data_IF_932985327463
#
_entry.id   IF_932985327463
#
_cell.length_a   1.000
_cell.length_b   1.000
_cell.length_c   1.000
_cell.angle_alpha   90.00
_cell.angle_beta   90.00
_cell.angle_gamma   90.00
#
_symmetry.space_group_name_H-M   'P 1'
#
loop_
_entity.id
_entity.type
_entity.pdbx_description
1 polymer ?
#
# COMPACT_ATOMS: atom_id res chain seq x y z
N UNK A 1 7.47 -11.37 3.31
CA UNK A 1 6.57 -11.47 2.13
C UNK A 1 5.68 -9.81 2.12
N UNK A 2 5.80 -9.07 1.26
CA UNK A 2 5.04 -7.64 1.36
C UNK A 2 3.99 -7.81 0.34
N UNK A 3 2.83 -7.50 0.76
CA UNK A 3 1.82 -7.42 0.06
C UNK A 3 1.58 -6.17 -0.05
N UNK A 4 1.08 -5.19 -1.54
CA UNK A 4 0.93 -4.00 -1.13
C UNK A 4 -0.63 -3.62 -2.28
N UNK A 5 -1.62 -3.14 -1.09
CA UNK A 5 -3.25 -2.85 -1.62
C UNK A 5 -3.26 -1.96 -2.31
N UNK A 6 -3.32 -1.88 -3.58
CA UNK A 6 -3.27 -0.45 -4.16
C UNK A 6 -4.53 -0.31 -5.14
N UNK A 7 -5.15 1.16 -5.50
CA UNK A 7 -6.61 1.24 -5.99
C UNK A 7 -7.03 2.57 -5.20
N UNK A 8 -8.11 2.78 -6.02
CA UNK A 8 -8.82 4.43 -5.65
C UNK A 8 -8.91 4.45 -3.87
N UNK A 9 -9.21 5.95 -3.70
CA UNK A 9 -9.45 6.00 -2.05
C UNK A 9 -10.73 5.66 -2.25
N UNK A 10 -11.20 5.34 -1.16
CA UNK A 10 -12.65 4.92 -0.93
C UNK A 10 -12.89 3.44 -1.32
N UNK A 11 -11.93 2.57 -2.32
CA UNK A 11 -12.36 1.33 -2.69
C UNK A 11 -12.18 -0.03 -1.33
N UNK A 12 -11.96 0.93 0.02
CA UNK A 12 -11.64 -0.53 1.09
C UNK A 12 -11.11 -0.70 1.49
N UNK A 13 -9.46 -0.69 1.03
CA UNK A 13 -7.88 -0.86 0.93
C UNK A 13 -7.77 -1.19 2.57
N UNK A 14 -8.23 0.18 3.20
CA UNK A 14 -7.59 -0.04 4.82
C UNK A 14 -8.58 -1.06 5.15
N UNK A 15 -10.03 -1.05 4.86
CA UNK A 15 -10.84 -2.22 5.59
C UNK A 15 -10.45 -3.18 5.73
N UNK A 16 -10.23 -3.88 4.48
CA UNK A 16 -9.57 -5.16 3.82
C UNK A 16 -8.11 -5.86 5.12
N UNK A 17 -7.37 -4.85 4.89
CA UNK A 17 -6.25 -4.13 5.76
C UNK A 17 -6.42 -4.90 7.03
N UNK A 18 -7.56 -4.21 7.53
CA UNK A 18 -7.60 -4.50 9.25
C UNK A 18 -8.50 -6.18 9.50
N UNK A 19 -9.32 -6.06 8.30
CA UNK A 19 -9.90 -7.30 8.61
C UNK A 19 -8.98 -8.55 8.49
N UNK A 20 -7.90 -8.40 7.54
CA UNK A 20 -6.67 -10.05 6.87
C UNK A 20 -6.11 -9.73 8.59
N UNK A 21 -5.36 -8.38 9.23
CA UNK A 21 -4.59 -8.61 10.33
C UNK A 21 -5.50 -8.81 11.64
N UNK A 22 -6.76 -8.57 11.54
CA UNK A 22 -7.68 -9.22 12.92
C UNK A 22 -8.27 -10.57 12.50
N UNK A 23 -8.29 -11.05 11.63
CA UNK A 23 -8.54 -12.49 11.50
C UNK A 23 -7.12 -13.35 11.61
N UNK A 24 -6.53 -13.01 11.07
CA UNK A 24 -4.61 -13.51 10.70
C UNK A 24 -5.10 -14.32 9.14
N UNK A 25 -3.95 -15.06 9.50
CA UNK A 25 -3.82 -16.43 8.37
C UNK A 25 -3.24 -17.21 9.08
N UNK A 26 -3.99 -18.23 8.79
CA UNK A 26 -3.34 -19.36 8.92
C UNK A 26 -1.46 -20.30 9.32
N UNK A 27 -1.31 -20.30 10.78
CA UNK A 27 0.58 -20.40 10.56
C UNK A 27 1.52 -19.43 10.09
N UNK A 28 0.90 -18.24 10.03
CA UNK A 28 1.39 -16.90 9.04
C UNK A 28 1.33 -15.54 10.38
N UNK A 29 2.76 -15.42 10.60
CA UNK A 29 2.95 -13.92 11.30
C UNK A 29 2.26 -12.40 10.35
N UNK A 30 1.29 -12.16 10.29
CA UNK A 30 0.86 -10.56 9.47
C UNK A 30 0.88 -9.65 10.39
N UNK A 31 1.44 -8.52 9.70
CA UNK A 31 1.81 -7.22 10.56
C UNK A 31 1.70 -6.26 9.77
N UNK A 32 0.62 -5.26 10.05
CA UNK A 32 0.23 -3.95 9.03
C UNK A 32 1.55 -3.16 8.82
N UNK A 33 1.78 -2.48 8.11
CA UNK A 33 3.08 -2.16 7.43
C UNK A 33 3.42 -0.95 8.86
N UNK A 34 2.54 -0.03 9.32
CA UNK A 34 2.53 1.12 10.40
C UNK A 34 3.04 0.15 11.01
N UNK A 35 2.29 -0.80 12.18
CA UNK A 35 3.26 -1.57 13.30
C UNK A 35 4.37 -2.31 13.33
N UNK A 36 5.24 -2.07 12.11
CA UNK A 36 6.88 -1.74 12.36
C UNK A 36 7.69 -1.45 12.92
N UNK A 37 6.74 -0.08 13.20
CA UNK A 37 7.63 1.25 13.84
C UNK A 37 7.12 0.66 15.04
N UNK A 38 6.01 0.93 15.33
CA UNK A 38 4.70 1.35 16.73
C UNK A 38 4.36 0.31 17.24
N UNK A 39 4.67 -0.56 18.40
CA UNK A 39 3.39 -1.44 19.29
C UNK A 39 1.52 -1.06 18.53
N UNK A 40 0.92 -1.95 18.20
CA UNK A 40 -0.23 -1.38 18.08
C UNK A 40 -0.91 -0.64 19.27
N UNK A 41 -0.66 -1.06 20.62
CA UNK A 41 -1.05 0.13 21.83
C UNK A 41 -0.25 1.29 21.82
N UNK A 42 0.77 1.89 20.76
CA UNK A 42 1.07 2.73 21.08
C UNK A 42 0.65 3.99 20.10
N UNK A 43 0.72 2.96 18.54
CA UNK A 43 -0.31 3.92 17.80
C UNK A 43 -1.88 4.70 18.11
N UNK A 44 -2.56 3.46 18.76
CA UNK A 44 -3.83 3.68 18.98
C UNK A 44 -3.79 5.04 20.18
N UNK A 45 -2.67 5.09 20.77
CA UNK A 45 -2.99 6.58 21.29
C UNK A 45 -2.58 7.79 21.03
N UNK A 46 -1.62 7.84 19.97
CA UNK A 46 -0.77 8.42 18.90
C UNK A 46 -1.96 8.87 18.16
N UNK A 47 -3.45 9.19 18.54
CA UNK A 47 -4.69 10.01 17.56
C UNK A 47 -4.54 10.43 16.50
N UNK A 48 -3.09 11.70 16.23
CA UNK A 48 -3.01 12.43 15.13
C UNK A 48 -2.81 11.54 13.67
N UNK A 49 -2.74 11.50 12.55
CA UNK A 49 -1.59 10.86 11.90
C UNK A 49 -0.96 11.53 11.27
N UNK A 50 -0.51 12.71 11.39
CA UNK A 50 0.53 13.53 11.30
C UNK A 50 1.73 13.19 11.88
N UNK A 51 0.98 12.84 13.19
CA UNK A 51 2.28 12.20 14.01
C UNK A 51 2.72 10.61 13.74
N UNK A 52 1.99 10.01 13.19
CA UNK A 52 1.88 8.75 12.63
C UNK A 52 2.92 8.51 11.77
N UNK A 53 2.67 9.66 10.72
CA UNK A 53 3.49 10.16 9.71
C UNK A 53 4.72 10.27 9.38
N UNK A 54 5.37 11.12 11.34
CA UNK A 54 6.73 11.54 11.32
C UNK A 54 7.14 10.66 12.23
N UNK A 55 6.42 9.71 12.57
CA UNK A 55 7.22 8.43 13.74
C UNK A 55 7.48 7.53 12.39
N UNK A 56 6.47 7.33 10.99
CA UNK A 56 7.77 6.60 9.86
C UNK A 56 8.38 7.36 9.41
N UNK A 57 8.44 8.46 9.00
CA UNK A 57 9.37 9.51 8.53
C UNK A 57 10.96 8.78 8.85
N UNK A 58 10.63 9.32 10.69
CA UNK A 58 12.15 9.02 11.43
C UNK A 58 12.76 7.82 11.35
N UNK A 59 11.70 6.63 11.95
CA UNK A 59 11.90 5.65 11.99
C UNK A 59 12.37 4.58 10.63
N UNK A 60 11.62 5.12 9.11
CA UNK A 60 12.24 4.80 8.29
C UNK A 60 13.72 5.30 7.79
N UNK A 61 14.01 6.34 8.19
CA UNK A 61 15.24 7.06 7.58
C UNK A 61 16.71 6.46 7.48
N UNK A 62 16.79 5.28 8.68
CA UNK A 62 18.41 4.50 8.60
C UNK A 62 18.38 3.78 7.15
N UNK A 63 16.69 2.82 6.68
CA UNK A 63 16.93 1.89 5.83
C UNK A 63 16.52 2.76 4.70
N UNK A 64 16.03 3.99 4.47
CA UNK A 64 16.06 4.48 3.14
C UNK A 64 17.57 4.99 2.85
N UNK A 65 17.96 5.26 3.72
CA UNK A 65 19.57 5.82 3.63
C UNK A 65 21.13 4.61 3.43
N UNK A 66 20.32 3.65 3.51
CA UNK A 66 20.77 1.83 3.46
C UNK A 66 20.90 1.86 2.00
N UNK A 67 19.31 2.09 1.23
CA UNK A 67 19.11 1.70 0.49
C UNK A 67 19.31 2.69 -1.40
N UNK A 68 19.75 4.05 -0.59
CA UNK A 68 20.08 5.32 -1.35
C UNK A 68 20.64 4.52 -2.80
N UNK A 69 21.60 3.92 -2.67
CA UNK A 69 22.37 3.84 -3.96
C UNK A 69 21.41 2.68 -4.77
N UNK A 70 20.95 2.31 -4.75
CA UNK A 70 19.87 1.08 -5.28
C UNK A 70 18.60 1.61 -5.96
N UNK A 71 18.05 2.80 -4.63
CA UNK A 71 16.91 3.14 -5.03
C UNK A 71 17.30 4.92 -6.11
N UNK A 72 18.07 4.83 -6.34
CA UNK A 72 18.54 6.18 -6.65
C UNK A 72 18.12 6.30 -8.47
N UNK A 73 17.98 5.37 -9.36
CA UNK A 73 16.81 5.10 -10.32
C UNK A 73 15.64 5.84 -10.26
N UNK A 74 14.82 5.37 -8.68
CA UNK A 74 13.37 5.41 -9.19
C UNK A 74 13.40 7.54 -8.36
N UNK A 75 14.39 7.55 -7.80
CA UNK A 75 14.15 8.54 -6.81
C UNK A 75 14.57 9.78 -7.58
N UNK A 76 15.11 9.41 -8.58
CA UNK A 76 15.80 10.50 -9.62
C UNK A 76 14.61 10.53 -10.45
N UNK A 77 13.96 9.92 -10.84
CA UNK A 77 12.20 10.03 -11.86
C UNK A 77 11.10 10.49 -10.93
N UNK A 78 11.18 10.11 -9.79
CA UNK A 78 9.99 10.52 -9.18
C UNK A 78 10.41 12.34 -8.54
N UNK A 79 11.77 12.84 -8.49
CA UNK A 79 12.32 13.76 -8.82
C UNK A 79 11.90 14.14 -9.82
N UNK A 80 12.57 14.07 -11.01
CA UNK A 80 11.99 14.69 -11.85
C UNK A 80 10.50 14.82 -12.81
N UNK A 81 9.52 14.09 -11.94
CA UNK A 81 8.15 14.11 -12.36
C UNK A 81 7.65 15.11 -11.46
N UNK A 82 8.02 15.14 -10.22
CA UNK A 82 7.10 16.32 -9.16
C UNK A 82 7.82 17.72 -9.71
N UNK A 83 9.51 17.73 -9.73
CA UNK A 83 9.71 19.21 -10.47
C UNK A 83 8.63 19.69 -11.53
N UNK A 84 9.06 18.69 -12.66
CA UNK A 84 8.28 18.72 -13.76
C UNK A 84 6.88 19.28 -14.07
N UNK A 85 6.08 18.81 -12.88
CA UNK A 85 4.25 18.54 -13.19
C UNK A 85 4.00 18.87 -11.44
N UNK A 86 4.27 19.10 -10.51
CA UNK A 86 3.39 19.32 -9.66
C UNK A 86 3.31 20.83 -9.30
N UNK A 87 2.15 21.77 -9.00
CA UNK A 87 1.87 22.72 -9.23
C UNK A 87 2.33 23.70 -8.22
N UNK A 88 2.98 23.62 -7.44
CA UNK A 88 3.40 24.21 -6.20
C UNK A 88 4.74 23.55 -5.36
N UNK A 89 5.78 24.95 -5.19
CA UNK A 89 6.70 24.09 -4.53
C UNK A 89 6.40 23.37 -3.06
N UNK A 90 5.32 23.35 -2.82
CA UNK A 90 5.09 22.42 -1.59
C UNK A 90 4.36 21.20 -1.72
N UNK A 91 3.69 21.19 -2.93
CA UNK A 91 3.47 19.88 -3.87
C UNK A 91 4.50 19.00 -4.00
N UNK A 92 5.96 20.16 -4.66
CA UNK A 92 6.78 19.01 -4.85
C UNK A 92 7.51 18.79 -3.37
N UNK A 93 7.84 19.21 -2.49
CA UNK A 93 8.22 18.31 -1.33
C UNK A 93 7.63 17.86 -0.56
N UNK A 94 6.15 17.94 -0.55
CA UNK A 94 5.30 16.94 0.29
C UNK A 94 5.45 15.54 -0.61
N UNK A 95 5.37 15.57 -2.09
CA UNK A 95 5.37 14.28 -3.08
C UNK A 95 6.45 14.08 -2.56
N UNK A 96 7.60 14.23 -2.70
CA UNK A 96 9.02 13.79 -2.72
C UNK A 96 8.76 13.16 -1.10
N UNK A 97 8.88 14.06 0.08
CA UNK A 97 8.68 13.83 1.23
C UNK A 97 7.85 11.70 1.51
N UNK A 98 6.72 12.50 0.70
CA UNK A 98 6.00 10.80 0.33
C UNK A 98 6.30 9.56 -0.16
N UNK A 99 7.32 9.84 -1.18
CA UNK A 99 7.96 9.02 -2.04
C UNK A 99 9.15 8.27 -1.10
N UNK A 100 10.23 9.18 -0.90
CA UNK A 100 11.07 8.55 0.54
C UNK A 100 10.26 8.04 1.47
N UNK A 101 9.46 8.28 2.24
CA UNK A 101 8.91 7.74 3.36
C UNK A 101 8.11 6.31 2.89
N UNK A 102 7.85 6.07 1.86
CA UNK A 102 7.88 4.88 1.29
C UNK A 102 8.80 4.18 0.64
N UNK A 103 9.59 4.18 0.25
CA UNK A 103 10.76 3.74 0.34
C UNK A 103 11.53 3.21 1.16
N UNK A 104 11.38 3.80 2.19
CA UNK A 104 12.16 4.02 3.52
C UNK A 104 11.31 2.43 4.21
N UNK A 105 9.97 2.93 4.33
CA UNK A 105 9.23 1.89 4.88
C UNK A 105 9.10 0.69 4.30
N UNK A 106 9.07 0.32 2.73
CA UNK A 106 9.71 -0.57 2.08
C UNK A 106 11.24 -1.68 2.49
N UNK A 107 11.79 -0.93 2.30
CA UNK A 107 13.25 -1.53 2.88
C UNK A 107 13.34 -2.03 4.42
N UNK A 108 12.77 -1.03 4.88
CA UNK A 108 12.29 -1.31 6.49
C UNK A 108 11.30 -3.16 6.87
N UNK A 109 10.34 -3.08 6.17
CA UNK A 109 9.35 -4.04 6.04
C UNK A 109 10.70 -5.46 5.53
N UNK A 110 11.67 -5.47 4.42
CA UNK A 110 12.28 -6.64 4.43
C UNK A 110 13.28 -6.57 4.95
N UNK A 111 13.63 -5.55 5.80
CA UNK A 111 14.98 -5.88 6.98
C UNK A 111 14.02 -6.61 8.19
N UNK A 112 13.33 -6.16 8.62
CA UNK A 112 12.47 -6.61 9.74
C UNK A 112 11.30 -7.57 10.03
N UNK A 113 10.80 -7.73 8.42
CA UNK A 113 9.89 -8.76 8.83
C UNK A 113 9.87 -9.86 7.68
N UNK A 114 10.99 -10.70 7.94
CA UNK A 114 11.49 -11.86 6.71
C UNK A 114 10.55 -12.81 6.84
N UNK A 115 10.30 -12.87 8.04
CA UNK A 115 9.55 -14.13 8.63
C UNK A 115 7.54 -13.46 8.75
N UNK A 116 7.22 -12.54 8.11
CA UNK A 116 6.05 -12.24 8.21
C UNK A 116 5.38 -11.90 7.38
N UNK A 117 4.14 -11.87 7.00
CA UNK A 117 3.32 -10.90 5.51
C UNK A 117 3.31 -9.23 5.96
N UNK A 118 3.65 -9.18 5.45
CA UNK A 118 3.55 -7.18 5.81
C UNK A 118 2.42 -6.82 4.61
N UNK A 119 1.59 -6.16 5.20
CA UNK A 119 0.20 -5.75 4.53
C UNK A 119 0.62 -4.02 4.85
N UNK A 120 0.23 -3.59 3.82
CA UNK A 120 0.66 -2.04 3.39
C UNK A 120 -0.46 -1.34 2.33
N UNK A 121 -1.46 -0.71 2.67
CA UNK A 121 -2.25 0.33 1.84
C UNK A 121 -1.47 1.41 1.67
N UNK A 122 -0.70 1.68 1.71
CA UNK A 122 0.21 3.01 1.19
C UNK A 122 1.63 2.92 0.90
N UNK A 123 1.58 1.73 0.22
CA UNK A 123 3.43 1.23 -0.37
C UNK A 123 3.70 1.73 -1.49
N UNK A 124 4.94 1.46 -2.58
CA UNK A 124 5.70 2.28 -3.37
C UNK A 124 4.67 1.96 -4.34
N UNK A 125 4.08 1.09 -4.78
CA UNK A 125 3.20 1.87 -6.35
C UNK A 125 2.11 2.82 -6.12
N UNK A 126 1.46 3.03 -5.02
CA UNK A 126 0.76 3.94 -4.57
C UNK A 126 1.59 5.02 -4.59
N UNK A 127 2.96 5.45 -5.14
CA UNK A 127 3.58 6.68 -5.50
C UNK A 127 2.99 7.04 -6.84
N UNK A 128 2.54 6.33 -7.26
CA UNK A 128 1.99 6.44 -9.03
C UNK A 128 1.09 7.61 -8.54
N UNK A 129 0.17 7.49 -7.68
CA UNK A 129 -0.87 8.45 -8.14
C UNK A 129 -0.60 9.52 -7.67
N UNK A 130 0.10 9.34 -6.60
CA UNK A 130 1.05 11.22 -6.74
C UNK A 130 1.91 11.84 -7.83
N UNK A 131 2.76 11.10 -8.19
CA UNK A 131 3.49 11.51 -9.32
C UNK A 131 2.64 11.61 -10.92
N UNK A 132 1.69 10.67 -11.21
CA UNK A 132 0.68 11.19 -12.33
C UNK A 132 -0.88 11.73 -12.32
N UNK A 133 -1.62 11.38 -11.28
CA UNK A 133 -2.67 11.92 -10.77
C UNK A 133 -2.77 13.45 -10.09
N UNK A 134 -2.18 13.56 -8.82
CA UNK A 134 -1.90 14.45 -8.10
C UNK A 134 -1.31 15.35 -8.92
N UNK A 135 -0.34 15.43 -9.89
CA UNK A 135 0.68 16.45 -10.35
C UNK A 135 -0.13 16.41 -11.82
N UNK A 136 -1.45 16.06 -12.56
CA UNK A 136 -1.99 16.12 -13.45
C UNK A 136 -1.04 16.11 -14.69
N UNK A 137 0.17 14.91 -14.57
CA UNK A 137 0.93 14.61 -15.53
C UNK A 137 0.43 13.55 -16.29
N UNK A 138 0.24 13.30 -17.94
CA UNK A 138 -0.26 12.47 -18.49
C UNK A 138 0.52 11.52 -18.40
N UNK A 139 0.06 10.40 -18.74
CA UNK A 139 0.59 8.86 -18.43
C UNK A 139 -0.16 7.96 -19.80
N UNK A 140 0.95 7.17 -19.67
CA UNK A 140 0.63 5.90 -20.60
C UNK A 140 1.16 5.02 -20.07
N UNK A 141 0.88 3.96 -20.77
CA UNK A 141 1.75 2.42 -20.70
C UNK A 141 3.19 2.68 -20.82
N UNK A 142 3.94 3.50 -21.39
CA UNK A 142 5.15 3.26 -21.13
C UNK A 142 6.22 4.11 -20.12
N UNK A 143 5.15 5.30 -19.58
CA UNK A 143 4.88 6.36 -17.78
C UNK A 143 5.00 5.05 -17.28
N UNK A 144 4.17 4.57 -17.12
CA UNK A 144 3.82 3.40 -16.20
C UNK A 144 4.66 2.05 -16.19
N UNK A 145 5.32 1.67 -17.53
CA UNK A 145 5.87 0.83 -17.47
C UNK A 145 7.39 1.32 -16.85
N UNK A 146 7.80 2.49 -17.23
CA UNK A 146 9.03 2.82 -16.86
C UNK A 146 9.02 2.89 -15.51
N UNK A 147 7.45 3.26 -14.74
CA UNK A 147 7.86 3.49 -13.16
C UNK A 147 7.83 2.36 -12.52
N UNK A 148 7.20 1.55 -13.02
CA UNK A 148 7.06 0.05 -12.67
C UNK A 148 8.37 -1.16 -12.48
N UNK A 149 8.89 -0.32 -13.84
CA UNK A 149 10.36 -1.00 -13.83
C UNK A 149 11.36 -0.23 -12.87
N UNK A 150 11.15 0.62 -12.40
CA UNK A 150 12.04 1.75 -11.38
C UNK A 150 11.80 1.44 -9.42
N UNK A 151 10.68 1.43 -9.43
CA UNK A 151 9.64 1.20 -8.13
C UNK A 151 10.39 0.23 -7.31
N UNK A 152 10.96 0.28 -6.24
CA UNK A 152 10.17 -1.29 -5.37
C UNK A 152 9.39 -1.76 -5.40
N UNK A 153 9.44 -2.85 -5.27
CA UNK A 153 8.41 -3.95 -6.23
C UNK A 153 7.88 -4.99 -5.10
N UNK A 154 6.98 -5.11 -4.45
CA UNK A 154 5.97 -5.77 -3.39
C UNK A 154 6.34 -7.12 -3.91
N UNK A 155 6.46 -8.22 -2.91
CA UNK A 155 6.00 -9.68 -3.39
C UNK A 155 4.39 -10.00 -4.30
N UNK A 156 3.44 -9.07 -3.62
CA UNK A 156 2.03 -9.04 -4.20
C UNK A 156 1.36 -8.14 -4.23
N UNK A 157 0.62 -8.12 -5.04
CA UNK A 157 -0.17 -6.46 -5.14
C UNK A 157 -1.44 -7.38 -5.19
N UNK A 158 -2.23 -6.72 -4.39
CA UNK A 158 -3.87 -6.91 -4.36
C UNK A 158 -4.53 -5.79 -4.83
N UNK A 159 -5.50 -5.34 -6.05
CA UNK A 159 -5.71 -4.30 -6.60
C UNK A 159 -7.36 -4.20 -5.94
N UNK A 160 -7.47 -3.44 -5.37
CA UNK A 160 -9.18 -3.39 -4.55
C UNK A 160 -9.86 -2.80 -5.66
N UNK A 161 -11.02 -2.78 -6.22
CA UNK A 161 -11.76 -2.21 -7.33
C UNK A 161 -12.75 -1.91 -6.67
N UNK A 162 -13.72 -0.99 -7.20
CA UNK A 162 -15.19 -0.59 -6.64
C UNK A 162 -15.66 0.40 -8.18
N UNK A 163 -17.02 0.38 -8.44
CA UNK A 163 -17.60 0.79 -8.88
C UNK A 163 -17.48 2.73 -9.06
N UNK A 164 -16.82 3.32 -10.27
CA UNK A 164 -16.27 4.59 -10.09
C UNK A 164 -17.59 5.61 -9.31
N UNK A 165 -19.16 5.52 -9.62
CA UNK A 165 -19.49 5.93 -9.03
C UNK A 165 -19.89 5.89 -7.73
N UNK A 166 -19.98 4.94 -6.92
CA UNK A 166 -19.71 3.71 -5.51
C UNK A 166 -18.37 5.01 -5.15
N UNK A 167 -17.08 4.97 -5.86
CA UNK A 167 -16.30 5.63 -5.36
C UNK A 167 -16.51 7.46 -5.38
N UNK A 168 -16.54 7.70 -6.11
CA UNK A 168 -16.97 9.48 -6.26
C UNK A 168 -18.04 9.71 -4.39
N UNK A 169 -19.05 8.72 -4.73
CA UNK A 169 -19.67 8.93 -3.59
C UNK A 169 -19.09 9.00 -2.52
N UNK A 170 -18.34 7.79 -2.28
CA UNK A 170 -17.46 8.31 -0.77
C UNK A 170 -16.27 8.72 -0.77
N UNK A 171 -15.88 9.32 -1.75
CA UNK A 171 -15.11 10.65 -1.79
C UNK A 171 -15.86 11.83 -1.14
N UNK A 172 -17.09 12.36 -1.72
CA UNK A 172 -17.88 13.04 -1.14
C UNK A 172 -18.08 13.37 0.46
N UNK A 173 -18.62 12.13 0.88
CA UNK A 173 -19.38 11.84 1.84
C UNK A 173 -18.24 11.64 3.24
N UNK A 174 -16.69 11.81 2.64
CA UNK A 174 -15.88 11.93 3.31
C UNK A 174 -15.37 13.18 4.38
N UNK A 175 -16.02 12.30 5.58
CA UNK A 175 -15.29 13.63 6.71
C UNK A 175 -14.53 14.44 6.89
N UNK A 176 -12.92 13.88 6.58
CA UNK A 176 -11.90 14.37 6.26
C UNK A 176 -11.26 14.20 4.32
N UNK A 177 -12.53 15.22 3.70
CA UNK A 177 -11.56 14.77 2.25
C UNK A 177 -10.44 14.86 1.77
N UNK A 178 -9.88 14.57 0.92
CA UNK A 178 -8.28 14.73 0.11
C UNK A 178 -8.06 15.91 -0.07
N UNK A 179 -7.05 16.50 0.24
CA UNK A 179 -6.81 17.62 -0.12
C UNK A 179 -6.80 18.64 -1.69
N UNK A 180 -6.71 17.69 -2.38
CA UNK A 180 -7.21 17.98 -3.76
C UNK A 180 -8.87 17.88 -3.99
N UNK A 181 -9.67 17.22 -3.19
CA UNK A 181 -11.11 17.48 -2.97
C UNK A 181 -11.92 18.70 -2.26
N UNK A 182 -10.91 19.30 -1.32
CA UNK A 182 -11.49 20.58 -0.51
C UNK A 182 -11.35 21.73 -1.69
N UNK A 183 -13.04 22.13 -1.46
CA UNK A 183 -13.57 23.12 -2.18
C UNK A 183 -13.86 23.39 -3.70
N UNK A 184 -13.48 21.88 -4.28
CA UNK A 184 -14.00 21.68 -5.62
C UNK A 184 -15.35 20.70 -5.69
N UNK A 185 -15.73 20.85 -7.14
CA UNK A 185 -17.11 20.23 -7.43
C UNK A 185 -16.90 19.61 -7.67
N UNK A 186 -18.32 18.24 -7.62
CA UNK A 186 -18.39 17.12 -8.16
C UNK A 186 -18.12 16.67 -9.27
N UNK A 187 -17.76 17.57 -10.43
CA UNK A 187 -17.10 17.50 -11.42
C UNK A 187 -15.67 16.77 -11.45
N UNK A 188 -15.14 17.66 -10.91
CA UNK A 188 -13.81 17.13 -10.48
C UNK A 188 -13.19 16.08 -9.92
N UNK A 189 -14.27 15.89 -8.78
CA UNK A 189 -13.79 14.78 -7.69
C UNK A 189 -13.90 13.58 -8.88
N UNK A 190 -15.16 13.47 -10.04
CA UNK A 190 -15.55 11.97 -11.11
C UNK A 190 -13.99 12.47 -11.50
N UNK A 191 -13.83 13.33 -11.97
CA UNK A 191 -12.51 13.19 -13.19
C UNK A 191 -11.16 12.52 -12.17
N UNK A 192 -10.79 13.28 -11.27
CA UNK A 192 -9.98 12.51 -10.62
C UNK A 192 -9.84 10.88 -9.96
N UNK A 193 -11.07 10.41 -9.86
CA UNK A 193 -11.63 9.31 -9.36
C UNK A 193 -11.51 8.83 -10.28
N UNK A 194 -11.93 8.79 -11.73
CA UNK A 194 -11.79 8.55 -13.29
C UNK A 194 -10.38 8.15 -13.39
N UNK A 195 -9.39 9.15 -13.44
CA UNK A 195 -7.99 8.90 -13.58
C UNK A 195 -7.62 8.47 -12.62
N UNK A 196 -7.59 7.99 -11.62
CA UNK A 196 -6.92 7.26 -10.33
C UNK A 196 -7.38 5.50 -10.89
N UNK A 197 -8.67 5.26 -11.18
CA UNK A 197 -8.87 4.03 -11.91
C UNK A 197 -8.38 3.71 -13.17
N UNK A 198 -8.23 4.67 -14.06
CA UNK A 198 -7.23 4.52 -15.09
C UNK A 198 -6.15 4.43 -14.71
N UNK A 199 -5.38 5.34 -14.27
CA UNK A 199 -3.72 4.77 -13.36
C UNK A 199 -3.60 3.61 -13.38
N UNK A 200 -4.77 2.80 -12.35
CA UNK A 200 -4.48 1.33 -11.77
C UNK A 200 -4.56 0.19 -12.56
N UNK A 201 -5.99 0.72 -13.68
CA UNK A 201 -5.91 -0.54 -14.92
C UNK A 201 -4.88 -0.63 -15.57
N UNK A 202 -3.76 0.60 -15.62
CA UNK A 202 -3.04 0.28 -16.63
C UNK A 202 -2.03 0.04 -15.82
N UNK A 203 -1.63 0.39 -14.96
CA UNK A 203 -0.73 0.03 -13.62
C UNK A 203 -0.35 -1.63 -13.56
N UNK A 204 -1.22 -2.17 -13.59
CA UNK A 204 -1.61 -3.69 -13.23
C UNK A 204 -1.03 -4.43 -14.57
N UNK A 205 -1.35 -3.86 -15.87
CA UNK A 205 -0.92 -4.80 -16.51
C UNK A 205 0.77 -4.10 -17.21
N UNK A 206 1.32 -3.47 -16.42
CA UNK A 206 2.48 -3.63 -16.44
C UNK A 206 3.83 -4.88 -16.94
N UNK A 207 4.58 -5.26 -17.32
CA UNK A 207 5.14 -6.38 -17.08
C UNK A 207 5.92 -7.04 -16.03
N UNK A 208 6.44 -6.38 -15.17
CA UNK A 208 7.18 -6.31 -13.41
C UNK A 208 6.04 -6.21 -12.67
N UNK A 209 5.06 -6.37 -12.70
CA UNK A 209 3.44 -6.95 -11.94
C UNK A 209 2.63 -8.01 -12.53
N UNK A 210 3.13 -8.38 -13.93
CA UNK A 210 2.76 -9.81 -14.24
C UNK A 210 3.10 -10.63 -13.64
N UNK A 211 1.70 -11.90 -12.71
CA UNK A 211 1.71 -12.36 -12.20
C UNK A 211 2.20 -12.30 -11.02
N UNK A 212 1.75 -11.00 -10.08
CA UNK A 212 1.90 -10.52 -8.72
C UNK A 212 0.72 -10.07 -8.26
N UNK A 213 -0.21 -9.70 -9.49
CA UNK A 213 -1.46 -9.06 -8.82
C UNK A 213 -2.63 -10.02 -8.77
N UNK A 214 -3.46 -9.93 -8.03
CA UNK A 214 -4.88 -10.15 -7.32
C UNK A 214 -5.92 -9.24 -7.38
N UNK A 215 -6.71 -9.32 -8.30
CA UNK A 215 -8.00 -8.24 -8.35
C UNK A 215 -8.76 -8.64 -7.91
N UNK A 216 -9.14 -7.68 -6.81
CA UNK A 216 -10.47 -7.75 -6.26
C UNK A 216 -11.90 -6.96 -5.89
N UNK A 217 -12.94 -7.14 -6.09
CA UNK A 217 -13.82 -6.46 -6.46
C UNK A 217 -14.49 -5.81 -5.26
N UNK A 218 -14.39 -5.02 -4.77
CA UNK A 218 -14.97 -3.91 -3.62
C UNK A 218 -16.38 -3.19 -4.00
N UNK A 219 -17.13 -4.03 -4.12
CA UNK A 219 -18.66 -3.39 -4.29
C UNK A 219 -19.59 -2.92 -3.46
N UNK A 220 -20.86 -2.77 -2.95
CA UNK A 220 -21.44 -2.94 -1.56
C UNK A 220 -21.38 -3.84 -0.71
N UNK A 221 -20.31 -4.13 -0.51
CA UNK A 221 -19.89 -5.40 0.24
C UNK A 221 -21.04 -5.24 1.92
N UNK A 222 -21.76 -5.43 2.43
CA UNK A 222 -21.97 -6.09 3.88
C UNK A 222 -21.32 -6.43 4.67
N UNK A 223 -21.14 -6.61 5.95
CA UNK A 223 -20.15 -7.43 6.81
C UNK A 223 -19.88 -8.65 6.39
N UNK A 224 -20.91 -9.41 6.42
CA UNK A 224 -20.25 -10.95 5.48
C UNK A 224 -19.71 -11.00 4.73
N UNK A 225 -19.76 -9.90 3.76
CA UNK A 225 -19.25 -9.89 1.92
C UNK A 225 -17.63 -9.51 1.65
N UNK A 226 -17.44 -8.38 3.06
CA UNK A 226 -16.24 -7.85 3.70
C UNK A 226 -15.59 -8.76 4.25
N UNK A 227 -15.91 -10.30 4.88
CA UNK A 227 -15.24 -11.00 5.24
C UNK A 227 -14.88 -12.45 4.79
N UNK A 228 -15.98 -12.48 3.60
CA UNK A 228 -15.76 -13.22 2.61
C UNK A 228 -14.71 -12.71 1.61
N UNK A 229 -14.46 -11.51 1.25
CA UNK A 229 -13.19 -10.71 -0.08
C UNK A 229 -12.20 -10.97 0.85
N UNK A 230 -11.90 -11.03 2.58
CA UNK A 230 -10.73 -10.86 3.14
C UNK A 230 -10.29 -12.43 3.54
N UNK A 231 -11.01 -13.16 3.44
CA UNK A 231 -10.68 -14.91 3.22
C UNK A 231 -10.14 -15.50 2.09
N UNK A 232 -10.94 -14.30 1.22
CA UNK A 232 -10.28 -15.03 -0.56
C UNK A 232 -9.45 -14.33 -0.87
N UNK A 233 -8.77 -13.43 -0.46
CA UNK A 233 -7.39 -12.84 -0.97
C UNK A 233 -6.61 -13.41 0.16
N UNK A 234 -6.90 -13.89 1.52
CA UNK A 234 -5.72 -15.17 2.34
C UNK A 234 -5.68 -16.00 1.35
N UNK A 235 -6.41 -16.89 1.42
CA UNK A 235 -6.19 -18.19 0.08
C UNK A 235 -5.49 -17.81 -1.17
N UNK A 236 -5.48 -17.04 -1.58
CA UNK A 236 -4.67 -16.17 -2.69
C UNK A 236 -3.21 -16.18 -2.57
N UNK A 237 -3.16 -15.42 -0.90
CA UNK A 237 -1.74 -14.71 -0.30
C UNK A 237 -1.46 -16.46 -0.23
N UNK A 238 -2.04 -17.35 0.49
CA UNK A 238 -1.38 -18.72 0.89
C UNK A 238 -0.87 -19.42 0.00
N UNK A 239 -2.02 -19.58 -1.43
CA UNK A 239 -1.60 -20.05 -2.53
C UNK A 239 0.09 -20.15 -3.09
N UNK A 240 0.32 -18.37 -3.30
CA UNK A 240 1.05 -17.64 -3.68
C UNK A 240 2.93 -17.60 -2.81
N UNK A 241 2.48 -18.38 -1.84
CA UNK A 241 4.04 -18.79 -0.67
C UNK A 241 4.29 -19.77 -1.10
N UNK A 242 5.61 -20.17 -1.44
CA UNK A 242 6.33 -21.60 -1.85
C UNK A 242 5.91 -22.55 -0.36
N UNK A 243 5.79 -24.22 -1.44
CA UNK A 243 5.61 -24.84 -0.01
C UNK A 243 6.73 -25.06 1.01
N UNK A 244 8.00 -24.66 0.89
CA UNK A 244 9.01 -24.77 1.37
C UNK A 244 8.63 -24.03 2.56
N UNK A 245 8.32 -22.91 2.15
CA UNK A 245 8.35 -21.48 3.30
C UNK A 245 6.87 -21.99 4.46
N UNK A 246 6.00 -22.47 3.29
CA UNK A 246 4.72 -22.89 4.65
C UNK A 246 5.04 -24.20 5.75
N UNK A 247 6.17 -24.87 5.49
CA UNK A 247 6.22 -26.44 6.26
C UNK A 247 7.18 -25.44 7.42
N UNK A 248 8.46 -24.77 7.36
CA UNK A 248 9.10 -23.86 8.04
C UNK A 248 7.99 -23.39 8.99
N UNK A 249 7.55 -22.63 8.67
CA UNK A 249 6.33 -21.57 10.09
C UNK A 249 5.50 -22.69 10.48
N UNK A 250 5.00 -23.82 10.21
CA UNK A 250 4.45 -24.74 11.38
C UNK A 250 5.11 -25.58 12.06
N UNK A 251 6.98 -26.20 11.60
CA UNK A 251 7.67 -26.80 12.51
C UNK A 251 7.58 -25.41 13.59
N UNK A 252 7.90 -24.01 13.28
CA UNK A 252 8.57 -23.01 14.39
C UNK A 252 7.05 -22.90 15.56
N UNK A 253 5.88 -22.94 15.21
CA UNK A 253 4.61 -22.95 15.96
C UNK A 253 4.58 -23.91 17.00
N UNK A 254 5.17 -25.40 16.63
CA UNK A 254 5.11 -26.52 17.44
C UNK A 254 6.08 -26.66 18.71
N UNK A 255 7.35 -25.69 18.38
CA UNK A 255 8.52 -25.90 19.43
C UNK A 255 7.84 -24.66 20.67
N UNK A 256 7.09 -23.40 20.09
CA UNK A 256 6.85 -22.52 21.30
C UNK A 256 5.56 -22.83 22.42
N UNK A 257 4.78 -23.91 21.73
CA UNK A 257 3.64 -24.69 22.41
C UNK A 257 4.23 -25.63 23.30
N UNK A 258 5.51 -26.13 23.21
CA UNK A 258 6.09 -27.24 23.88
C UNK A 258 6.41 -26.42 25.24
N UNK A 259 6.80 -25.19 25.19
CA UNK A 259 8.07 -25.00 26.44
C UNK A 259 6.82 -24.18 27.11
N UNK A 260 5.52 -23.81 27.03
CA UNK A 260 4.64 -22.81 28.03
C UNK A 260 3.60 -24.35 29.02
N UNK A 261 4.05 -25.52 28.86
CA UNK A 261 3.57 -26.84 29.78
C UNK A 261 4.17 -27.26 30.93
N UNK A 262 5.54 -26.69 30.84
CA UNK A 262 6.27 -26.69 32.02
C UNK A 262 7.46 -26.03 32.78
N UNK A 263 5.74 -24.64 32.84
CA UNK A 263 6.58 -23.95 34.06
C UNK A 263 5.36 -23.87 35.29
#
# INVERSE_FOLDING_TARGET
MIVELIGCAGAGKTTLRNLICENGIPDQKVIAMPDLLLQRRVLRRVAQPTAVNVVQELGSLPFLLGALPDERPFLAFARRTLWGHAPSRFDKLNGMRGVLRKVGMFHLAQERARDAIVLSDEGTLLSSYNLFVATKMDFGEAELGRFADLAPMPDVVVYVRAPVESLVERARSRPDPRRQHVGVGVAEIEADVRRTVELFDLLVQTVPLTGRVTIVESSELDGEGRIRLASEVVDRLLSSIPERERKSAGAASTLDSSLEEKV
#
